data_IF_296983361314
#
_entry.id   IF_296983361314
#
_cell.length_a   1.000
_cell.length_b   1.000
_cell.length_c   1.000
_cell.angle_alpha   90.00
_cell.angle_beta   90.00
_cell.angle_gamma   90.00
#
_symmetry.space_group_name_H-M   'P 1'
#
loop_
_entity.id
_entity.type
_entity.pdbx_description
1 polymer ?
#
# COMPACT_ATOMS: atom_id res chain seq x y z
N UNK A 1 8.83 65.70 2.68
CA UNK A 1 7.72 64.67 3.49
C UNK A 1 6.96 63.85 1.88
N UNK A 2 7.29 62.80 1.87
CA UNK A 2 7.45 61.35 2.45
C UNK A 2 7.66 60.42 1.47
N UNK A 3 8.51 60.03 1.16
CA UNK A 3 9.15 58.69 1.62
C UNK A 3 8.93 57.81 0.40
N UNK A 4 10.10 57.24 0.20
CA UNK A 4 10.45 56.14 -0.76
C UNK A 4 10.61 54.45 0.20
N UNK A 5 9.32 53.52 -0.62
CA UNK A 5 9.15 52.26 -0.12
C UNK A 5 9.37 51.44 -1.25
N UNK A 6 10.62 51.13 -0.68
CA UNK A 6 11.40 49.54 -2.16
C UNK A 6 12.65 49.41 -0.98
N UNK A 7 12.49 48.51 -0.43
CA UNK A 7 13.84 47.29 0.48
C UNK A 7 12.81 46.65 1.87
N UNK A 8 12.64 45.19 1.79
CA UNK A 8 14.08 44.43 1.79
C UNK A 8 13.92 43.37 1.15
N UNK A 9 14.16 42.71 0.25
CA UNK A 9 14.18 41.14 -0.36
C UNK A 9 15.05 39.93 0.82
N UNK A 10 14.14 39.52 2.15
CA UNK A 10 15.16 38.65 2.21
C UNK A 10 14.95 37.36 1.62
N UNK A 11 15.97 36.47 1.91
CA UNK A 11 16.02 35.17 0.63
C UNK A 11 15.23 33.97 1.59
N UNK A 12 14.37 33.20 1.40
CA UNK A 12 13.80 31.99 1.33
C UNK A 12 14.15 31.15 1.72
N UNK A 13 15.26 31.02 2.85
CA UNK A 13 16.38 29.27 2.95
C UNK A 13 15.13 28.43 2.99
N UNK A 14 15.06 27.83 1.68
CA UNK A 14 15.16 26.61 1.76
C UNK A 14 15.42 25.37 2.27
N UNK A 15 14.70 25.01 4.15
CA UNK A 15 15.63 24.13 4.92
C UNK A 15 14.58 23.10 4.66
N UNK A 16 15.39 22.31 3.19
CA UNK A 16 14.38 20.89 3.29
C UNK A 16 15.33 19.59 4.36
N UNK A 17 14.90 19.84 5.31
CA UNK A 17 14.83 18.39 6.22
C UNK A 17 14.14 17.34 6.01
N UNK A 18 14.71 16.91 4.40
CA UNK A 18 14.33 15.54 4.02
C UNK A 18 15.16 14.28 5.37
N UNK A 19 14.43 13.86 5.91
CA UNK A 19 14.47 12.72 6.68
C UNK A 19 15.07 11.23 6.00
N UNK A 20 16.58 11.16 6.42
CA UNK A 20 16.69 9.85 5.84
C UNK A 20 16.15 8.80 5.28
N UNK A 21 16.25 8.20 4.40
CA UNK A 21 15.57 6.98 4.07
C UNK A 21 16.32 5.97 4.84
N UNK A 22 16.18 5.00 5.76
CA UNK A 22 16.91 4.25 6.60
C UNK A 22 17.13 3.09 5.45
N UNK A 23 18.44 2.86 5.22
CA UNK A 23 19.62 2.29 4.65
C UNK A 23 19.10 0.42 5.65
N UNK A 24 18.26 -0.10 4.86
CA UNK A 24 18.70 -1.67 5.43
C UNK A 24 19.31 -2.43 4.63
N UNK A 25 20.61 -3.25 5.27
CA UNK A 25 21.91 -3.87 4.60
C UNK A 25 20.60 -5.14 4.07
N UNK A 26 21.48 -5.49 2.99
CA UNK A 26 20.74 -6.11 1.58
C UNK A 26 20.98 -7.66 2.02
N UNK A 27 20.45 -7.89 3.15
CA UNK A 27 20.66 -9.62 3.57
C UNK A 27 20.05 -9.91 5.05
N UNK A 28 18.83 -9.99 4.42
CA UNK A 28 17.50 -10.64 5.12
C UNK A 28 17.07 -11.92 4.49
N UNK A 29 17.90 -13.57 5.03
CA UNK A 29 17.26 -14.35 4.69
C UNK A 29 16.07 -14.63 6.01
N UNK A 30 14.62 -14.94 5.75
CA UNK A 30 13.61 -15.71 6.55
C UNK A 30 14.35 -16.04 7.64
N UNK A 31 14.45 -15.20 8.95
CA UNK A 31 14.74 -16.28 10.01
C UNK A 31 13.25 -16.48 10.54
N UNK A 32 13.58 -17.97 11.26
CA UNK A 32 12.26 -18.66 11.72
C UNK A 32 12.62 -18.19 13.14
N UNK A 33 11.13 -17.95 13.64
CA UNK A 33 11.32 -17.16 15.17
C UNK A 33 10.34 -18.26 16.03
N UNK A 34 10.85 -17.91 17.26
CA UNK A 34 10.15 -18.56 18.56
C UNK A 34 8.56 -18.53 19.08
N UNK A 35 8.03 -19.45 19.56
CA UNK A 35 6.67 -18.54 19.87
C UNK A 35 6.41 -17.93 21.33
N UNK A 36 6.36 -16.82 21.27
CA UNK A 36 6.17 -16.02 22.82
C UNK A 36 6.46 -14.35 22.56
N UNK A 37 7.15 -13.63 20.95
CA UNK A 37 7.02 -12.16 21.38
C UNK A 37 7.25 -11.86 19.45
N UNK A 38 6.57 -12.41 18.91
CA UNK A 38 7.25 -12.20 17.65
C UNK A 38 7.18 -11.03 16.40
N UNK A 39 7.83 -10.07 16.58
CA UNK A 39 8.06 -8.79 16.07
C UNK A 39 8.63 -9.30 14.95
N UNK A 40 7.32 -9.29 14.13
CA UNK A 40 8.03 -9.69 12.20
C UNK A 40 8.10 -8.71 11.20
N UNK A 41 9.59 -8.29 11.01
CA UNK A 41 9.87 -7.00 10.32
C UNK A 41 9.14 -7.38 8.77
N UNK A 42 8.54 -7.11 7.78
CA UNK A 42 8.17 -7.06 6.92
C UNK A 42 8.81 -6.09 5.80
N UNK A 43 9.51 -6.75 5.07
CA UNK A 43 10.42 -6.18 4.25
C UNK A 43 9.83 -6.25 2.86
N UNK A 44 9.91 -5.46 1.55
CA UNK A 44 9.29 -5.25 0.46
C UNK A 44 9.39 -6.75 -0.79
N UNK A 45 10.31 -7.58 -0.50
CA UNK A 45 10.95 -8.06 -1.44
C UNK A 45 10.99 -7.77 -2.30
N UNK A 46 11.20 -6.55 -2.79
CA UNK A 46 11.94 -6.28 -3.86
C UNK A 46 13.39 -5.44 -3.59
N UNK A 47 14.05 -5.76 -4.91
CA UNK A 47 15.36 -4.86 -4.73
C UNK A 47 15.54 -3.34 -4.74
N UNK A 48 16.11 -2.48 -3.83
CA UNK A 48 16.21 -1.02 -3.21
C UNK A 48 16.52 -0.02 -4.95
N UNK A 49 15.76 0.59 -5.02
CA UNK A 49 15.35 1.59 -6.32
C UNK A 49 16.91 1.97 -6.73
N UNK A 50 17.57 2.08 -7.95
CA UNK A 50 18.57 2.87 -8.43
C UNK A 50 17.95 3.92 -9.00
N UNK A 51 17.69 5.26 -8.65
CA UNK A 51 16.73 6.27 -9.06
C UNK A 51 17.63 6.92 -9.95
N UNK A 52 19.39 7.29 -10.10
CA UNK A 52 19.95 8.01 -11.17
C UNK A 52 20.05 6.90 -12.69
N UNK A 53 19.62 5.69 -12.30
CA UNK A 53 19.44 4.64 -13.80
C UNK A 53 17.94 4.95 -13.82
N UNK A 54 17.22 5.25 -13.15
CA UNK A 54 15.38 5.15 -13.26
C UNK A 54 15.64 6.98 -13.72
N UNK A 55 15.68 7.97 -13.17
CA UNK A 55 15.95 9.00 -13.95
C UNK A 55 16.41 9.17 -15.27
N UNK A 56 17.49 8.57 -16.03
CA UNK A 56 17.78 8.57 -16.85
C UNK A 56 16.86 7.96 -18.09
N UNK A 57 16.37 6.57 -17.32
CA UNK A 57 15.46 5.80 -18.26
C UNK A 57 13.97 6.77 -18.41
N UNK A 58 13.69 7.23 -17.31
CA UNK A 58 12.61 8.04 -17.71
C UNK A 58 12.72 9.47 -18.80
N UNK A 59 13.80 10.02 -18.44
CA UNK A 59 14.73 10.79 -19.87
C UNK A 59 14.26 10.39 -20.91
N UNK A 60 15.23 8.92 -21.68
CA UNK A 60 14.75 8.47 -22.94
C UNK A 60 13.54 8.21 -23.31
N UNK A 61 12.59 7.68 -21.97
CA UNK A 61 11.22 7.47 -22.14
C UNK A 61 10.26 8.04 -22.91
N UNK A 62 10.40 9.46 -22.00
CA UNK A 62 9.91 11.22 -22.43
C UNK A 62 10.26 11.80 -23.82
N UNK A 63 11.34 11.29 -23.77
CA UNK A 63 11.88 11.63 -25.52
C UNK A 63 11.63 10.73 -26.36
N UNK A 64 11.72 10.02 -26.28
CA UNK A 64 10.92 8.97 -26.84
C UNK A 64 9.53 8.91 -27.43
N UNK A 65 8.80 9.26 -26.50
CA UNK A 65 7.37 9.62 -26.52
C UNK A 65 7.31 11.38 -27.00
N UNK A 66 8.11 12.09 -27.93
CA UNK A 66 7.84 13.28 -28.38
C UNK A 66 8.10 14.29 -27.12
N UNK A 67 7.82 13.82 -26.18
CA UNK A 67 7.44 14.96 -24.61
C UNK A 67 9.40 15.98 -24.60
N UNK A 68 9.55 17.22 -25.20
CA UNK A 68 10.31 17.58 -25.19
C UNK A 68 10.89 17.77 -23.52
N UNK A 69 11.69 18.22 -23.35
CA UNK A 69 12.18 18.65 -21.74
C UNK A 69 13.03 19.70 -21.46
N UNK A 70 13.33 20.75 -22.79
CA UNK A 70 13.87 21.63 -22.90
C UNK A 70 13.15 23.25 -21.76
N UNK A 71 11.63 23.25 -21.66
CA UNK A 71 11.27 23.86 -20.87
C UNK A 71 11.92 23.67 -19.15
N UNK A 72 12.33 24.86 -18.73
CA UNK A 72 12.40 25.10 -17.68
C UNK A 72 11.83 23.95 -16.06
N UNK A 73 10.19 23.89 -16.54
CA UNK A 73 9.53 23.19 -15.47
C UNK A 73 9.15 22.02 -15.88
N UNK A 74 10.18 21.53 -17.39
CA UNK A 74 9.98 20.06 -17.74
C UNK A 74 11.39 19.41 -17.25
N UNK A 75 12.76 19.86 -17.34
CA UNK A 75 13.96 19.47 -17.51
C UNK A 75 14.04 18.78 -16.15
N UNK A 76 13.63 18.93 -15.02
CA UNK A 76 13.51 18.07 -13.88
C UNK A 76 12.37 17.04 -13.88
N UNK A 77 11.68 16.39 -15.05
CA UNK A 77 10.31 15.86 -14.84
C UNK A 77 10.94 14.48 -14.74
N UNK A 78 12.07 13.71 -15.57
CA UNK A 78 12.56 12.50 -15.33
C UNK A 78 12.92 11.95 -13.79
N UNK A 79 13.31 13.08 -12.83
CA UNK A 79 13.93 12.50 -11.24
C UNK A 79 12.34 12.60 -10.79
N UNK A 80 11.38 13.64 -10.66
CA UNK A 80 10.46 13.51 -10.16
C UNK A 80 9.65 12.31 -10.92
N UNK A 81 9.27 12.16 -11.46
CA UNK A 81 8.82 10.27 -12.20
C UNK A 81 9.61 9.29 -11.59
N UNK A 82 10.67 8.91 -11.64
CA UNK A 82 11.29 7.91 -10.94
C UNK A 82 11.04 8.39 -9.22
N UNK A 83 11.55 9.36 -9.02
CA UNK A 83 11.33 9.26 -7.24
C UNK A 83 9.70 8.91 -6.87
N UNK A 84 8.52 9.29 -7.58
CA UNK A 84 7.29 9.12 -7.60
C UNK A 84 7.23 7.64 -7.71
N UNK A 85 8.07 7.02 -8.46
CA UNK A 85 7.06 5.92 -8.82
C UNK A 85 8.11 4.88 -7.51
N UNK A 86 9.30 5.09 -7.42
CA UNK A 86 10.09 4.31 -6.40
C UNK A 86 9.02 4.54 -4.94
N UNK A 87 8.66 5.78 -4.67
CA UNK A 87 7.54 6.18 -3.30
C UNK A 87 6.60 5.25 -3.13
N UNK A 88 5.57 4.98 -4.54
CA UNK A 88 4.14 3.95 -4.72
C UNK A 88 4.88 2.88 -4.76
N UNK A 89 6.25 2.05 -5.16
CA UNK A 89 6.93 0.69 -5.01
C UNK A 89 7.47 0.32 -3.86
N UNK A 90 7.74 0.89 -3.26
CA UNK A 90 8.45 0.67 -1.67
C UNK A 90 8.03 0.83 -0.42
N UNK A 91 7.05 -0.55 -0.38
CA UNK A 91 6.53 -0.14 1.34
C UNK A 91 7.53 0.17 2.23
N UNK A 92 7.06 0.86 3.36
CA UNK A 92 7.96 0.90 4.49
C UNK A 92 7.55 0.05 5.54
N UNK A 93 9.04 -0.55 6.18
CA UNK A 93 9.49 -1.79 6.95
C UNK A 93 8.29 -1.32 8.14
N UNK A 94 7.67 -2.55 8.50
CA UNK A 94 6.64 -2.55 9.92
C UNK A 94 7.03 -3.67 10.62
N UNK A 95 6.78 -3.19 12.18
CA UNK A 95 6.78 -4.30 13.20
C UNK A 95 5.17 -4.81 13.13
N UNK A 96 5.07 -5.72 13.10
CA UNK A 96 3.74 -6.81 13.04
C UNK A 96 3.47 -7.08 14.94
N UNK A 97 3.07 -5.98 15.80
CA UNK A 97 2.73 -6.26 17.02
C UNK A 97 1.48 -7.19 16.96
N UNK A 98 1.36 -7.94 17.75
CA UNK A 98 0.20 -8.94 18.28
C UNK A 98 0.02 -9.06 20.10
N UNK A 99 -1.07 -9.42 20.66
CA UNK A 99 -0.85 -9.28 22.25
C UNK A 99 -1.83 -11.56 22.31
N UNK A 100 -1.90 -11.61 23.69
CA UNK A 100 -2.40 -12.60 23.71
C UNK A 100 -4.45 -12.13 24.25
N UNK A 101 -4.66 -13.06 23.55
CA UNK A 101 -5.96 -12.90 23.62
C UNK A 101 -6.91 -13.79 25.10
N UNK A 102 -6.26 -12.73 26.55
CA UNK A 102 -6.37 -13.49 27.62
C UNK A 102 -7.59 -13.48 28.32
N UNK A 103 -8.41 -12.26 27.54
CA UNK A 103 -9.98 -12.36 27.68
C UNK A 103 -11.19 -13.89 26.97
N UNK A 104 -10.45 -14.17 25.75
CA UNK A 104 -11.19 -14.76 24.91
C UNK A 104 -12.15 -14.39 24.20
N UNK A 105 -11.63 -13.00 23.72
CA UNK A 105 -12.23 -12.37 22.92
C UNK A 105 -12.24 -13.28 21.41
N UNK A 106 -13.86 -13.74 20.88
CA UNK A 106 -14.45 -14.84 20.19
C UNK A 106 -15.16 -14.28 18.90
N UNK A 107 -15.27 -12.80 19.12
CA UNK A 107 -16.26 -12.35 18.04
C UNK A 107 -15.46 -11.75 16.84
N UNK A 108 -16.00 -11.42 15.75
CA UNK A 108 -15.29 -10.59 14.36
C UNK A 108 -14.85 -9.12 14.91
N UNK A 109 -13.28 -9.23 14.45
CA UNK A 109 -12.94 -7.95 14.66
C UNK A 109 -13.00 -7.54 12.92
N UNK A 110 -13.25 -6.26 12.57
CA UNK A 110 -13.24 -5.75 11.10
C UNK A 110 -12.50 -4.22 11.25
N UNK A 111 -11.65 -3.87 10.61
CA UNK A 111 -10.95 -2.67 10.15
C UNK A 111 -11.63 -2.26 8.76
N UNK A 112 -12.68 -2.05 8.34
CA UNK A 112 -13.30 -1.36 7.29
C UNK A 112 -12.63 -0.19 7.11
N UNK A 113 -12.48 0.00 4.53
CA UNK A 113 -12.35 1.48 4.99
C UNK A 113 -10.94 1.96 4.81
N UNK A 114 -9.90 0.73 4.97
CA UNK A 114 -8.65 1.20 4.35
C UNK A 114 -8.03 1.97 3.51
N UNK A 115 -8.00 3.01 3.20
CA UNK A 115 -7.02 3.61 2.11
C UNK A 115 -6.42 2.38 1.35
N UNK A 116 -6.66 2.15 -0.04
CA UNK A 116 -5.42 1.54 -1.14
C UNK A 116 -4.92 1.97 -1.99
N UNK A 117 -3.54 2.46 -1.91
CA UNK A 117 -3.09 3.04 -3.42
C UNK A 117 -2.15 2.13 -3.90
N UNK A 118 -2.29 1.54 -4.98
CA UNK A 118 -1.27 0.28 -5.49
C UNK A 118 -1.07 0.80 -7.70
N UNK A 119 -0.30 0.08 -8.02
CA UNK A 119 -0.01 0.46 -9.69
C UNK A 119 -0.44 -0.90 -9.81
N UNK A 120 -1.22 -0.84 -11.56
CA UNK A 120 -1.79 -2.43 -12.30
C UNK A 120 -0.54 -2.23 -12.53
N UNK A 121 0.05 -3.52 -12.67
CA UNK A 121 1.58 -4.38 -13.29
C UNK A 121 1.16 -4.57 -14.56
N UNK A 122 -0.18 -4.33 -15.17
CA UNK A 122 0.12 -4.57 -16.82
C UNK A 122 0.57 -3.49 -17.48
N UNK A 123 -0.47 -1.92 -17.25
CA UNK A 123 -0.11 -1.01 -17.52
C UNK A 123 0.71 0.12 -16.65
N UNK A 124 1.55 -0.34 -15.58
CA UNK A 124 1.83 1.17 -14.64
C UNK A 124 0.87 2.14 -14.45
N UNK A 125 -0.30 1.94 -14.25
CA UNK A 125 -1.38 3.18 -14.02
C UNK A 125 -1.79 2.71 -12.64
N UNK A 126 -2.40 3.89 -11.56
CA UNK A 126 -2.83 3.46 -10.38
C UNK A 126 -4.25 3.16 -10.30
N UNK A 127 -4.52 2.07 -9.40
CA UNK A 127 -5.66 1.93 -9.28
C UNK A 127 -6.03 2.20 -8.01
N UNK A 128 -7.13 2.92 -7.32
CA UNK A 128 -7.20 3.37 -5.90
C UNK A 128 -8.64 3.30 -5.42
N UNK A 129 -8.57 3.09 -4.10
CA UNK A 129 -9.77 2.23 -3.63
C UNK A 129 -9.68 2.31 -1.77
N UNK A 130 -10.38 1.32 -1.57
CA UNK A 130 -10.38 0.97 0.10
C UNK A 130 -10.70 -0.50 -0.07
N UNK A 131 -9.85 -1.22 1.21
CA UNK A 131 -10.05 -2.29 1.99
C UNK A 131 -10.64 -2.64 3.20
N UNK A 132 -11.60 -3.64 3.38
CA UNK A 132 -12.29 -4.10 4.64
C UNK A 132 -11.23 -5.32 4.84
N UNK A 133 -10.54 -5.40 5.94
CA UNK A 133 -9.69 -6.54 6.96
C UNK A 133 -10.21 -6.46 7.66
N UNK A 134 -11.11 -8.05 7.92
CA UNK A 134 -11.40 -8.87 9.37
C UNK A 134 -10.73 -10.04 9.25
N UNK A 135 -10.81 -10.21 10.76
CA UNK A 135 -10.18 -11.96 11.02
C UNK A 135 -11.34 -12.07 12.22
N UNK A 136 -11.72 -13.54 13.03
CA UNK A 136 -12.14 -14.36 13.69
C UNK A 136 -10.72 -14.49 14.96
N UNK A 137 -10.59 -14.18 16.23
CA UNK A 137 -9.69 -14.67 16.97
C UNK A 137 -9.15 -15.80 17.25
N UNK A 138 -8.41 -16.42 17.08
CA UNK A 138 -7.72 -17.90 18.24
C UNK A 138 -6.96 -17.37 18.85
N UNK A 139 -5.78 -17.47 19.28
CA UNK A 139 -5.23 -17.11 20.92
C UNK A 139 -4.62 -15.65 20.92
N UNK A 140 -4.04 -14.91 19.84
CA UNK A 140 -3.63 -13.84 19.72
C UNK A 140 -5.00 -12.78 18.86
N UNK A 141 -4.21 -11.81 19.46
CA UNK A 141 -5.12 -10.50 18.63
C UNK A 141 -3.95 -9.30 17.83
N UNK A 142 -4.27 -8.44 17.17
CA UNK A 142 -3.91 -7.83 15.85
C UNK A 142 -3.64 -6.45 16.63
N UNK A 143 -2.49 -5.46 16.69
CA UNK A 143 -2.91 -4.50 16.72
C UNK A 143 -3.01 -4.04 15.44
N UNK A 144 -4.76 -2.93 16.03
CA UNK A 144 -5.30 -2.09 14.49
C UNK A 144 -4.85 -1.91 13.65
N UNK A 145 -3.84 -0.67 13.92
CA UNK A 145 -2.81 0.11 13.15
C UNK A 145 -2.08 -0.80 12.00
N UNK A 146 -1.92 -1.99 12.50
CA UNK A 146 -1.18 -3.50 11.51
C UNK A 146 -1.97 -3.90 10.46
N UNK A 147 -3.24 -3.92 10.80
CA UNK A 147 -4.23 -4.65 9.21
C UNK A 147 -3.88 -3.55 8.24
N UNK A 148 -3.48 -2.32 8.93
CA UNK A 148 -3.88 -1.18 7.80
C UNK A 148 -2.47 -1.38 6.97
N UNK A 149 -1.56 -1.20 7.85
CA UNK A 149 -0.23 -1.46 6.96
C UNK A 149 0.34 -2.76 6.34
N UNK A 150 -0.19 -3.84 7.17
CA UNK A 150 -0.40 -5.01 5.68
C UNK A 150 -1.13 -4.72 4.45
N UNK A 151 -2.05 -4.12 4.36
CA UNK A 151 -2.83 -3.40 3.21
C UNK A 151 -1.87 -2.70 2.37
N UNK A 152 -1.12 -1.68 3.01
CA UNK A 152 -0.13 -0.96 2.44
C UNK A 152 0.79 -1.45 2.11
N UNK A 153 1.67 -2.44 3.01
CA UNK A 153 2.81 -2.84 2.03
C UNK A 153 2.68 -4.03 1.05
N UNK A 154 1.53 -4.72 0.68
CA UNK A 154 1.32 -5.04 -0.73
C UNK A 154 0.77 -4.57 -1.60
N UNK A 155 0.09 -3.41 -1.16
CA UNK A 155 -0.45 -2.29 -2.27
C UNK A 155 0.96 -1.44 -2.56
N UNK A 156 1.65 -1.36 -2.14
CA UNK A 156 3.03 -0.47 -3.05
C UNK A 156 4.23 -1.59 -3.52
N UNK A 157 3.31 -2.10 -4.82
CA UNK A 157 4.37 -2.60 -5.60
C UNK A 157 3.28 -2.89 -6.82
N UNK A 158 4.21 -3.30 -7.91
CA UNK A 158 2.61 -3.76 -9.43
C UNK A 158 2.28 -4.90 -8.87
N UNK A 159 1.06 -4.61 -9.06
CA UNK A 159 -0.09 -5.52 -8.53
C UNK A 159 -1.40 -6.08 -9.42
N UNK A 160 -1.77 -7.17 -9.25
CA UNK A 160 -3.22 -7.39 -9.79
C UNK A 160 -4.15 -7.45 -8.28
N UNK A 161 -5.55 -6.83 -8.86
CA UNK A 161 -6.08 -6.94 -7.07
C UNK A 161 -6.68 -7.85 -6.46
N UNK A 162 -6.83 -9.03 -7.04
CA UNK A 162 -7.06 -10.59 -7.06
C UNK A 162 -5.63 -10.81 -5.98
N UNK A 163 -4.69 -10.72 -7.20
CA UNK A 163 -3.13 -11.53 -5.86
C UNK A 163 -2.80 -10.04 -4.31
N UNK A 164 -3.03 -8.72 -4.41
CA UNK A 164 -3.10 -8.15 -3.39
C UNK A 164 -4.30 -8.45 -2.57
N UNK A 165 -5.61 -8.68 -2.89
CA UNK A 165 -6.47 -9.06 -1.74
C UNK A 165 -6.20 -10.88 -0.88
N UNK A 166 -5.70 -11.56 -1.91
CA UNK A 166 -5.38 -13.22 -1.63
C UNK A 166 -3.87 -12.76 -0.60
N UNK A 167 -3.24 -12.01 -0.75
CA UNK A 167 -1.52 -11.99 -0.25
C UNK A 167 -2.04 -10.85 1.01
N UNK A 168 -2.71 -10.54 1.48
CA UNK A 168 -3.24 -9.88 2.38
C UNK A 168 -4.05 -10.88 3.48
N UNK A 169 -4.91 -12.02 3.20
CA UNK A 169 -5.44 -12.53 3.52
C UNK A 169 -4.99 -13.73 3.94
N UNK A 170 -3.89 -14.16 3.07
CA UNK A 170 -2.83 -15.48 3.50
C UNK A 170 -1.71 -15.02 4.35
N UNK A 171 -1.42 -13.52 4.14
CA UNK A 171 0.12 -13.05 5.03
C UNK A 171 -0.63 -13.44 6.52
N UNK A 172 -1.94 -12.63 6.84
CA UNK A 172 -2.56 -12.34 8.01
C UNK A 172 -2.83 -13.90 8.58
N UNK A 173 -3.14 -15.28 7.60
CA UNK A 173 -3.96 -16.46 8.46
C UNK A 173 -1.99 -16.80 9.05
N UNK A 174 -1.12 -16.77 8.31
CA UNK A 174 0.10 -17.18 8.54
C UNK A 174 0.94 -16.98 10.00
N UNK A 175 0.38 -15.60 9.94
CA UNK A 175 1.58 -14.90 10.83
C UNK A 175 0.68 -14.53 12.18
N UNK A 176 -1.06 -14.64 12.16
CA UNK A 176 -1.91 -14.47 13.41
C UNK A 176 -2.34 -15.56 13.90
N UNK A 177 -2.26 -16.86 12.69
CA UNK A 177 -3.05 -17.77 13.12
C UNK A 177 -4.81 -17.91 13.82
N UNK A 178 -5.35 -17.40 13.14
CA UNK A 178 -6.54 -16.57 13.63
C UNK A 178 -7.38 -17.97 12.90
N UNK A 179 -8.70 -18.13 13.82
CA UNK A 179 -10.08 -18.91 13.06
C UNK A 179 -10.66 -18.54 12.07
N UNK A 180 -10.30 -17.29 10.98
CA UNK A 180 -10.84 -17.02 10.22
C UNK A 180 -10.19 -15.91 10.24
N UNK A 181 -9.73 -15.41 8.42
CA UNK A 181 -9.67 -13.75 7.98
C UNK A 181 -10.41 -13.75 6.66
N UNK A 182 -10.87 -12.50 6.81
CA UNK A 182 -11.67 -11.96 5.43
C UNK A 182 -10.49 -10.55 5.37
N UNK A 183 -11.09 -10.46 4.00
CA UNK A 183 -10.69 -9.62 3.21
C UNK A 183 -11.34 -8.80 1.78
N UNK A 184 -11.91 -7.72 1.59
CA UNK A 184 -12.50 -7.18 0.90
C UNK A 184 -11.70 -6.06 0.09
N UNK A 185 -11.59 -5.88 -1.16
CA UNK A 185 -10.86 -4.40 -2.17
C UNK A 185 -11.93 -4.11 -2.69
N UNK A 186 -12.35 -2.88 -2.72
CA UNK A 186 -13.19 -2.32 -3.67
C UNK A 186 -12.21 -0.90 -4.44
N UNK A 187 -12.01 -1.07 -5.72
CA UNK A 187 -10.95 0.00 -6.67
C UNK A 187 -11.68 0.29 -7.73
N UNK A 188 -11.19 1.41 -7.81
CA UNK A 188 -11.09 2.01 -9.68
C UNK A 188 -9.72 1.85 -10.29
N UNK A 189 -9.71 1.46 -11.19
CA UNK A 189 -8.49 1.46 -12.07
C UNK A 189 -8.01 2.43 -13.17
N UNK A 190 -7.44 2.88 -13.50
CA UNK A 190 -7.11 4.18 -14.19
C UNK A 190 -6.84 3.66 -15.65
N UNK A 191 -6.01 2.62 -15.63
CA UNK A 191 -6.39 1.61 -16.91
C UNK A 191 -7.40 1.53 -17.84
N UNK A 192 -8.67 1.66 -17.27
CA UNK A 192 -9.94 1.04 -17.67
C UNK A 192 -10.69 2.52 -17.44
N UNK A 193 -10.52 3.22 -16.67
CA UNK A 193 -10.94 4.37 -17.11
C UNK A 193 -10.69 5.60 -16.92
N UNK A 194 -9.22 5.79 -17.27
CA UNK A 194 -8.68 7.32 -18.22
C UNK A 194 -8.43 6.87 -19.41
N UNK A 195 -8.47 5.44 -19.71
CA UNK A 195 -8.16 5.11 -21.55
C UNK A 195 -8.84 3.45 -21.93
N UNK A 196 -8.61 3.18 -22.44
CA UNK A 196 -8.96 1.60 -23.41
C UNK A 196 -10.58 1.27 -23.23
N UNK A 197 -11.06 1.54 -22.55
CA UNK A 197 -12.48 0.96 -22.19
C UNK A 197 -13.24 1.93 -21.56
N UNK A 198 -12.61 3.50 -21.37
CA UNK A 198 -13.13 4.51 -20.49
C UNK A 198 -14.33 4.58 -19.67
N UNK A 199 -14.24 3.37 -19.12
CA UNK A 199 -15.75 2.92 -17.83
C UNK A 199 -15.55 3.79 -16.83
N UNK A 200 -15.81 5.29 -16.80
CA UNK A 200 -15.39 5.89 -15.45
C UNK A 200 -16.93 5.67 -14.83
N UNK A 201 -16.12 5.52 -13.43
CA UNK A 201 -17.14 5.08 -12.48
C UNK A 201 -17.34 3.82 -12.08
N UNK A 202 -16.43 2.71 -13.13
CA UNK A 202 -16.88 1.36 -12.41
C UNK A 202 -15.55 0.87 -11.41
N UNK A 203 -15.82 0.23 -10.28
CA UNK A 203 -15.11 -0.25 -9.98
C UNK A 203 -15.08 -1.99 -9.66
N UNK A 204 -13.82 -2.33 -9.15
CA UNK A 204 -13.80 -4.10 -9.06
C UNK A 204 -13.63 -3.62 -7.82
N UNK A 205 -14.96 -5.06 -7.07
CA UNK A 205 -14.60 -6.13 -5.74
C UNK A 205 -13.98 -7.10 -6.34
N UNK A 206 -12.99 -7.24 -5.17
CA UNK A 206 -12.55 -8.66 -5.22
C UNK A 206 -12.78 -8.75 -3.38
N UNK A 207 -12.35 -10.88 -3.44
CA UNK A 207 -12.97 -10.90 -1.81
C UNK A 207 -11.83 -12.02 -1.43
N UNK A 208 -11.26 -12.13 -0.23
CA UNK A 208 -10.46 -13.35 -0.36
C UNK A 208 -11.12 -13.36 1.50
N UNK A 209 -11.70 -15.15 1.53
CA UNK A 209 -12.30 -15.56 2.97
C UNK A 209 -11.21 -17.07 2.97
N UNK A 210 -11.07 -17.16 4.21
CA UNK A 210 -10.34 -18.39 4.67
C UNK A 210 -10.92 -18.67 6.71
N UNK A 211 -10.45 -19.95 6.89
CA UNK A 211 -11.47 -20.43 7.65
C UNK A 211 -12.59 -20.82 7.81
N UNK A 212 -13.26 -20.48 9.38
CA UNK A 212 -14.69 -19.95 9.10
C UNK A 212 -15.55 -18.90 8.11
N UNK A 213 -15.16 -17.99 8.03
CA UNK A 213 -15.47 -17.16 7.20
C UNK A 213 -15.70 -17.55 5.72
N UNK A 214 -14.77 -18.94 5.29
CA UNK A 214 -15.05 -19.16 4.31
C UNK A 214 -16.11 -20.60 4.35
N UNK A 215 -16.27 -21.42 5.52
CA UNK A 215 -16.49 -22.33 5.27
C UNK A 215 -18.20 -22.33 6.18
N UNK A 216 -19.06 -21.39 7.04
CA UNK A 216 -19.89 -20.86 7.34
C UNK A 216 -20.83 -19.94 6.86
N UNK A 217 -21.85 -20.48 5.90
CA UNK A 217 -22.38 -19.04 5.45
C UNK A 217 -22.38 -17.85 5.63
N UNK A 218 -22.81 -18.38 7.19
CA UNK A 218 -23.80 -17.41 8.19
C UNK A 218 -22.25 -16.40 8.79
N UNK A 219 -20.97 -16.70 8.87
CA UNK A 219 -20.22 -15.82 9.96
C UNK A 219 -19.48 -15.50 8.27
N UNK A 220 -19.59 -15.46 7.14
CA UNK A 220 -19.12 -15.23 5.67
C UNK A 220 -20.45 -13.63 5.11
N UNK A 221 -21.44 -14.41 5.93
CA UNK A 221 -22.68 -12.82 5.42
C UNK A 221 -22.59 -12.05 6.63
N UNK A 222 -22.03 -12.08 7.46
CA UNK A 222 -21.70 -11.18 8.67
C UNK A 222 -20.63 -10.33 8.09
N UNK A 223 -20.04 -11.21 7.58
CA UNK A 223 -18.29 -10.44 7.70
C UNK A 223 -18.31 -9.61 6.26
N UNK A 224 -18.99 -9.97 5.42
CA UNK A 224 -19.44 -8.85 4.19
C UNK A 224 -20.59 -7.81 4.41
N UNK A 225 -21.59 -7.78 5.01
CA UNK A 225 -22.15 -6.78 5.54
C UNK A 225 -21.38 -5.67 6.43
N UNK A 226 -20.51 -6.33 7.33
CA UNK A 226 -19.46 -5.26 8.18
C UNK A 226 -18.03 -4.87 7.20
N UNK A 227 -18.39 -5.57 6.31
CA UNK A 227 -16.90 -4.67 4.82
C UNK A 227 -17.38 -3.55 4.00
N UNK A 228 -19.10 -3.48 4.15
CA UNK A 228 -19.57 -2.94 2.70
C UNK A 228 -19.57 -3.51 2.05
N UNK A 229 -19.70 -4.84 1.47
CA UNK A 229 -19.60 -5.41 0.40
C UNK A 229 -21.15 -5.51 0.08
N UNK A 230 -21.80 -5.25 0.99
CA UNK A 230 -23.46 -5.34 0.20
C UNK A 230 -23.74 -4.30 -0.50
N UNK A 231 -24.29 -4.08 -1.58
CA UNK A 231 -25.20 -3.55 -2.33
C UNK A 231 -26.62 -3.17 -2.12
#
# INVERSE_FOLDING_TARGET
>A
MSESIWTDSEPLSASSSLRPVPTVSSGSRLRAVEPGNARTYVGSGLSEPDLDRAEAAAEDFLEALGISLDAEHLRATPGRMARAWAEMITPLPFEFTTFPNDEGYDELVVVRDVPVHSICEHHLLPFVGRASVGYLPGERIVGLSKLARIVEHFARRPQTQERLTKQVADWLQDNLDPRAVGVVITAEHSCMTLRGACAIGASTITSTLLGQLREDPRSRQEFLALAGATV
#
